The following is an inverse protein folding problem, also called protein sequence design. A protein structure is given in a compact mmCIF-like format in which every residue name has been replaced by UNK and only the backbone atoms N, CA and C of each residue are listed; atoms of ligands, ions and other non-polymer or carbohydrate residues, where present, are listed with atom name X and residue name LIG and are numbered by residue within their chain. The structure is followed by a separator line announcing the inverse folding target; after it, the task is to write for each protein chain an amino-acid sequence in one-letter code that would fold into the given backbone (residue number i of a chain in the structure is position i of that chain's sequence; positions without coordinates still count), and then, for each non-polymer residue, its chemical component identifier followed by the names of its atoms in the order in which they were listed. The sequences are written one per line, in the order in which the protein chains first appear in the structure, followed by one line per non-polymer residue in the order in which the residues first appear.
data_IF_142064218891
#
_entry.id   IF_142064218891
#
_cell.length_a   1.000
_cell.length_b   1.000
_cell.length_c   1.000
_cell.angle_alpha   90.00
_cell.angle_beta   90.00
_cell.angle_gamma   90.00
#
_symmetry.space_group_name_H-M   'P 1'
#
loop_
_entity.id
_entity.type
_entity.pdbx_description
1 polymer ?
#
# COMPACT_ATOMS: atom_id res chain seq x y z
N UNK A 1 -25.27 -15.46 -4.49
CA UNK A 1 -24.15 -15.21 -4.09
C UNK A 1 -23.69 -13.28 -4.46
N UNK A 2 -23.33 -13.15 -3.78
CA UNK A 2 -23.25 -11.47 -3.84
C UNK A 2 -22.13 -11.13 -4.59
N UNK A 3 -21.91 -9.92 -5.73
CA UNK A 3 -20.25 -9.62 -6.19
C UNK A 3 -19.28 -9.97 -5.51
N UNK A 4 -19.61 -9.22 -4.00
CA UNK A 4 -18.11 -9.05 -3.66
C UNK A 4 -17.64 -10.63 -3.00
N UNK A 5 -18.66 -11.62 -2.84
CA UNK A 5 -18.11 -13.21 -3.08
C UNK A 5 -17.41 -13.55 -4.34
N UNK A 6 -18.48 -13.37 -5.22
CA UNK A 6 -17.67 -13.42 -6.56
C UNK A 6 -16.10 -13.16 -6.76
N UNK A 7 -16.34 -12.00 -6.56
CA UNK A 7 -14.88 -10.99 -6.46
C UNK A 7 -13.73 -11.79 -5.93
N UNK A 8 -13.78 -12.17 -4.85
CA UNK A 8 -13.41 -13.02 -3.68
C UNK A 8 -12.65 -14.21 -4.19
N UNK A 9 -14.03 -15.10 -4.55
CA UNK A 9 -13.78 -16.17 -4.97
C UNK A 9 -12.57 -16.05 -6.17
N UNK A 10 -12.75 -15.42 -7.18
CA UNK A 10 -11.96 -14.81 -8.37
C UNK A 10 -10.54 -14.47 -8.22
N UNK A 11 -10.29 -13.63 -7.40
CA UNK A 11 -8.82 -13.46 -6.63
C UNK A 11 -8.30 -14.75 -5.83
N UNK A 12 -8.70 -15.44 -5.17
CA UNK A 12 -8.20 -16.35 -4.48
C UNK A 12 -7.71 -17.34 -5.61
N UNK A 13 -9.14 -18.04 -6.94
CA UNK A 13 -8.09 -18.69 -8.24
C UNK A 13 -7.59 -18.26 -8.60
N UNK A 14 -6.98 -16.79 -8.96
CA UNK A 14 -5.98 -16.53 -9.51
C UNK A 14 -4.81 -15.60 -8.75
N UNK A 15 -4.31 -16.27 -7.45
CA UNK A 15 -3.99 -15.85 -6.45
C UNK A 15 -2.66 -15.86 -7.15
N UNK A 16 -1.92 -16.98 -7.67
CA UNK A 16 -0.43 -16.96 -7.99
C UNK A 16 -0.74 -16.22 -9.41
N UNK A 17 -1.30 -16.54 -10.52
CA UNK A 17 -0.77 -15.60 -11.18
C UNK A 17 -0.86 -14.44 -10.98
N UNK A 18 -1.54 -13.69 -10.28
CA UNK A 18 -1.95 -12.34 -9.61
C UNK A 18 -0.66 -11.79 -9.15
N UNK A 19 -0.29 -12.95 -8.54
CA UNK A 19 1.45 -12.70 -7.67
C UNK A 19 1.92 -12.39 -8.45
N UNK A 20 2.91 -13.60 -9.84
CA UNK A 20 3.64 -13.30 -10.45
C UNK A 20 3.76 -12.28 -11.68
N UNK A 21 2.31 -11.73 -11.79
CA UNK A 21 2.28 -10.43 -12.63
C UNK A 21 2.73 -9.20 -11.81
N UNK A 22 2.20 -9.31 -10.56
CA UNK A 22 2.94 -8.25 -9.82
C UNK A 22 4.21 -8.22 -9.66
N UNK A 23 4.57 -9.13 -9.26
CA UNK A 23 6.21 -9.55 -9.27
C UNK A 23 7.09 -8.79 -10.30
N UNK A 24 6.15 -9.34 -11.48
CA UNK A 24 7.01 -9.18 -12.87
C UNK A 24 7.25 -7.23 -13.38
N UNK A 25 5.84 -7.01 -12.75
CA UNK A 25 5.92 -5.51 -13.17
C UNK A 25 6.76 -4.51 -11.85
N UNK A 26 6.64 -5.23 -10.77
CA UNK A 26 7.61 -4.74 -9.85
C UNK A 26 9.27 -4.46 -10.04
N UNK A 27 9.40 -5.37 -10.82
CA UNK A 27 11.31 -5.46 -11.47
C UNK A 27 11.15 -4.42 -12.77
N UNK A 28 10.17 -4.14 -13.32
CA UNK A 28 10.69 -3.30 -14.14
C UNK A 28 10.22 -1.40 -13.81
N UNK A 29 9.80 -1.08 -12.66
CA UNK A 29 9.54 -0.28 -12.27
C UNK A 29 10.13 0.07 -10.98
N UNK A 30 10.40 1.78 -10.77
CA UNK A 30 10.96 2.09 -9.13
C UNK A 30 9.66 2.33 -8.36
N UNK A 31 9.55 1.61 -7.58
CA UNK A 31 8.34 1.29 -6.72
C UNK A 31 9.09 2.79 -5.71
N UNK A 32 7.84 3.66 -5.55
CA UNK A 32 8.33 4.44 -4.10
C UNK A 32 8.04 4.05 -2.64
N UNK A 33 8.08 4.23 -1.84
CA UNK A 33 8.25 3.87 -0.65
C UNK A 33 6.99 3.72 0.05
N UNK A 34 6.24 4.57 -0.24
CA UNK A 34 4.79 4.30 0.07
C UNK A 34 3.88 4.89 -0.94
N UNK A 35 2.51 4.11 -1.33
CA UNK A 35 1.46 4.41 -1.94
C UNK A 35 0.20 4.43 -1.16
N UNK A 36 -0.58 4.87 -1.70
CA UNK A 36 -2.37 4.54 -1.44
C UNK A 36 -3.29 4.86 -2.17
N UNK A 37 -4.51 4.09 -2.34
CA UNK A 37 -5.32 4.31 -3.29
C UNK A 37 -6.68 4.50 -2.79
N UNK A 38 -7.42 5.05 -3.05
CA UNK A 38 -8.80 5.18 -3.01
C UNK A 38 -9.55 4.07 -3.65
N UNK A 39 -10.24 2.77 -3.44
CA UNK A 39 -11.29 2.69 -4.34
C UNK A 39 -12.60 2.47 -4.15
N UNK A 40 -13.23 2.87 -5.22
CA UNK A 40 -14.72 2.79 -5.32
C UNK A 40 -15.37 1.76 -6.20
N UNK A 41 -16.49 1.00 -4.96
CA UNK A 41 -17.21 -0.21 -5.39
C UNK A 41 -19.02 0.33 -5.27
N UNK A 42 -19.20 0.22 -7.13
CA UNK A 42 -20.09 0.59 -7.09
C UNK A 42 -21.19 -0.99 -7.69
N UNK A 43 -20.54 -1.75 -7.12
CA UNK A 43 -21.60 -3.24 -7.11
C UNK A 43 -20.95 -3.95 -8.11
N UNK A 44 -20.99 -3.16 -9.26
CA UNK A 44 -20.86 -3.72 -10.91
C UNK A 44 -19.40 -3.27 -11.39
N UNK A 45 -18.82 -2.74 -10.53
CA UNK A 45 -17.60 -1.99 -11.70
C UNK A 45 -16.65 -1.54 -9.63
N UNK A 46 -15.28 -1.85 -9.99
CA UNK A 46 -14.47 -1.25 -8.79
C UNK A 46 -13.64 -0.35 -9.59
N UNK A 47 -13.24 0.69 -9.66
CA UNK A 47 -12.07 1.65 -9.98
C UNK A 47 -11.53 2.70 -8.88
N UNK A 48 -10.43 2.45 -9.44
CA UNK A 48 -9.21 3.80 -8.44
C UNK A 48 -9.70 5.04 -8.75
N UNK A 49 -10.06 5.53 -7.63
CA UNK A 49 -10.41 7.17 -7.67
C UNK A 49 -9.86 7.95 -7.69
N UNK A 50 -9.00 7.73 -6.53
CA UNK A 50 -7.63 8.86 -5.90
C UNK A 50 -6.62 7.69 -5.57
N UNK A 51 -5.26 8.26 -5.47
CA UNK A 51 -4.02 7.94 -5.37
C UNK A 51 -3.33 9.14 -5.07
N UNK A 52 -2.85 8.34 -3.63
CA UNK A 52 -1.03 9.29 -3.30
C UNK A 52 -0.19 8.67 -2.83
N UNK A 53 0.25 9.23 -3.03
CA UNK A 53 2.30 8.70 -2.60
C UNK A 53 2.67 9.41 -1.14
N UNK A 54 1.56 10.55 -0.82
CA UNK A 54 2.38 11.00 0.73
C UNK A 54 1.99 9.63 2.08
N UNK A 55 3.28 9.49 2.86
CA UNK A 55 2.89 8.25 4.15
C UNK A 55 1.78 9.14 5.03
N UNK A 56 0.81 8.56 5.04
CA UNK A 56 -0.35 9.02 5.92
C UNK A 56 -1.57 8.05 6.20
N UNK A 57 -2.19 7.96 7.06
CA UNK A 57 -3.19 7.14 7.45
C UNK A 57 -2.71 5.84 7.90
N UNK A 58 -1.50 5.43 8.87
CA UNK A 58 -1.17 4.29 9.12
C UNK A 58 -1.97 3.99 10.47
N UNK A 59 -2.63 5.12 11.23
CA UNK A 59 -3.89 4.62 12.36
C UNK A 59 -4.58 3.63 11.51
N UNK A 60 -5.12 3.48 10.27
CA UNK A 60 -6.01 2.62 9.68
C UNK A 60 -5.35 1.33 9.46
N UNK A 61 -4.26 1.22 9.81
CA UNK A 61 -3.43 -0.34 9.28
C UNK A 61 -3.77 -1.18 10.47
N UNK A 62 -4.53 -2.09 10.42
CA UNK A 62 -4.31 -3.12 11.40
C UNK A 62 -3.35 -3.48 12.25
N UNK A 63 -3.63 -4.07 13.50
CA UNK A 63 -2.02 -4.05 14.45
C UNK A 63 -1.33 -5.17 13.82
N UNK A 64 -1.51 -6.18 13.12
CA UNK A 64 -1.38 -7.36 13.04
C UNK A 64 -0.54 -7.33 11.60
N UNK A 65 -0.84 -6.35 10.96
CA UNK A 65 -0.01 -5.39 9.27
C UNK A 65 1.26 -5.26 10.09
N UNK A 66 1.21 -4.08 11.06
CA UNK A 66 2.18 -3.11 11.40
C UNK A 66 3.70 -3.48 11.33
N UNK A 67 3.87 -4.71 11.65
CA UNK A 67 5.37 -5.73 11.56
C UNK A 67 5.86 -6.09 9.80
N UNK A 68 4.72 -6.37 9.22
CA UNK A 68 4.78 -6.07 7.77
C UNK A 68 5.30 -4.82 7.09
N UNK A 69 4.61 -3.95 7.11
CA UNK A 69 4.59 -2.60 6.92
C UNK A 69 5.85 -2.04 7.42
N UNK A 70 6.79 -2.48 8.61
CA UNK A 70 7.74 -1.93 9.44
C UNK A 70 8.85 -2.61 8.43
N UNK A 71 9.03 -4.15 8.41
CA UNK A 71 9.85 -4.46 7.56
C UNK A 71 10.12 -4.58 6.62
N UNK A 72 9.06 -3.38 5.40
CA UNK A 72 8.93 -3.34 4.26
C UNK A 72 9.55 -1.85 3.68
N UNK A 73 9.04 -1.05 4.75
CA UNK A 73 9.96 0.07 4.72
C UNK A 73 11.67 0.66 5.35
N UNK A 74 11.83 -0.81 6.03
CA UNK A 74 13.13 -0.79 6.73
C UNK A 74 13.83 -1.15 5.12
N UNK A 75 13.26 -2.22 4.43
CA UNK A 75 13.75 -2.91 3.27
C UNK A 75 14.18 -2.44 2.43
N UNK A 76 13.18 -1.46 1.91
CA UNK A 76 12.85 -0.43 1.03
C UNK A 76 14.28 0.94 1.29
N UNK A 77 14.50 1.23 2.52
CA UNK A 77 15.24 2.41 3.22
C UNK A 77 16.72 1.59 2.71
N UNK A 78 17.18 0.80 3.04
CA UNK A 78 18.26 -0.26 2.84
C UNK A 78 19.16 -0.43 1.55
N UNK A 79 18.11 -0.99 0.68
CA UNK A 79 18.09 -0.83 -0.70
C UNK A 79 18.72 0.38 -1.10
N UNK A 80 17.89 1.50 -1.21
CA UNK A 80 18.23 2.71 -1.81
C UNK A 80 19.42 3.60 -0.97
N UNK A 81 19.24 3.23 0.34
CA UNK A 81 20.07 4.35 0.91
C UNK A 81 20.89 3.35 2.15
N UNK A 82 21.58 2.22 1.91
CA UNK A 82 22.72 1.34 2.91
C UNK A 82 22.72 2.46 4.01
N UNK A 83 23.48 3.37 4.19
CA UNK A 83 24.39 4.31 5.45
C UNK A 83 23.38 4.87 5.87
N UNK A 84 22.02 4.67 5.42
CA UNK A 84 20.75 5.95 6.16
C UNK A 84 21.14 5.06 7.73
N UNK A 85 21.29 5.96 8.64
CA UNK A 85 20.78 6.26 10.30
C UNK A 85 20.03 6.96 10.34
N UNK A 86 19.24 7.85 9.70
CA UNK A 86 18.50 8.49 10.51
C UNK A 86 16.90 8.61 9.21
N UNK A 87 16.48 9.01 9.92
CA UNK A 87 14.61 9.33 9.34
C UNK A 87 14.16 10.57 9.58
N UNK A 88 13.70 11.85 8.80
CA UNK A 88 13.10 12.90 9.24
C UNK A 88 11.76 12.62 8.37
N UNK A 89 10.98 12.68 9.67
CA UNK A 89 9.39 13.02 9.08
C UNK A 89 9.15 14.27 8.99
N UNK A 90 8.63 14.98 7.98
CA UNK A 90 8.39 16.81 8.12
C UNK A 90 7.04 16.26 7.49
N UNK A 91 6.30 17.23 8.85
CA UNK A 91 4.48 16.94 8.78
C UNK A 91 4.38 18.13 7.77
N UNK A 92 2.85 18.40 7.59
CA UNK A 92 2.13 19.07 6.74
C UNK A 92 1.81 19.87 7.66
N UNK A 93 1.93 21.70 7.59
CA UNK A 93 1.23 22.57 8.49
C UNK A 93 -0.81 22.56 8.91
N UNK A 94 -1.28 21.82 7.91
CA UNK A 94 -2.38 21.69 7.20
C UNK A 94 -3.18 20.16 8.33
N UNK A 95 -2.24 19.63 8.18
CA UNK A 95 -2.94 18.08 8.43
C UNK A 95 -3.55 17.80 10.17
N UNK A 96 -4.83 17.59 10.15
CA UNK A 96 -5.26 17.11 11.98
C UNK A 96 -5.41 15.55 12.14
N UNK A 97 -5.13 14.98 11.00
CA UNK A 97 -5.11 13.74 11.17
C UNK A 97 -3.95 13.26 12.37
N UNK A 98 -4.50 12.77 13.41
CA UNK A 98 -3.82 12.42 14.83
C UNK A 98 -2.64 10.83 14.54
N UNK A 99 -3.36 10.07 13.08
CA UNK A 99 -2.09 9.08 13.12
C UNK A 99 -1.31 9.51 12.45
N UNK A 100 -1.10 11.01 11.82
CA UNK A 100 -0.11 11.51 11.22
C UNK A 100 0.95 12.20 12.05
N UNK A 101 0.57 12.86 13.02
CA UNK A 101 1.01 13.45 14.26
C UNK A 101 1.89 12.31 15.56
#
# INVERSE_FOLDING_TARGET
MTYLHELSNRLEEKRDELTAWMNKKRSTIQVPIYGSVDVRDACWKIAVVDANQFPAGFNNTSDSDLPHLTNQISAHIQRNNPDCKWVHIYPESHTRNQGYV
#
